data_IF_179027972198
#
_entry.id   IF_179027972198
#
_cell.length_a   1.000
_cell.length_b   1.000
_cell.length_c   1.000
_cell.angle_alpha   90.00
_cell.angle_beta   90.00
_cell.angle_gamma   90.00
#
_symmetry.space_group_name_H-M   'P 1'
#
loop_
_entity.id
_entity.type
_entity.pdbx_description
1 polymer ?
#
# COMPACT_ATOMS: atom_id res chain seq x y z
N UNK A 1 18.79 -30.62 -23.90
CA UNK A 1 17.56 -29.33 -23.97
C UNK A 1 17.69 -28.67 -23.39
N UNK A 2 18.37 -28.17 -21.88
CA UNK A 2 18.45 -26.89 -21.92
C UNK A 2 20.04 -26.27 -22.34
N UNK A 3 21.33 -26.73 -22.59
CA UNK A 3 22.30 -26.08 -23.29
C UNK A 3 22.14 -24.93 -24.77
N UNK A 4 20.89 -25.11 -25.45
CA UNK A 4 20.78 -24.54 -26.41
C UNK A 4 19.68 -23.88 -26.26
N UNK A 5 19.05 -23.36 -24.60
CA UNK A 5 17.82 -22.50 -24.72
C UNK A 5 18.73 -21.18 -24.18
N UNK A 6 18.57 -19.92 -25.21
CA UNK A 6 19.20 -19.12 -24.86
C UNK A 6 18.39 -18.41 -23.72
N UNK A 7 19.61 -17.86 -22.97
CA UNK A 7 19.66 -17.16 -21.90
C UNK A 7 18.63 -15.96 -21.64
N UNK A 8 17.65 -15.75 -21.75
CA UNK A 8 16.62 -14.74 -21.99
C UNK A 8 15.68 -15.11 -21.15
N UNK A 9 14.37 -14.14 -20.52
CA UNK A 9 13.52 -14.11 -19.70
C UNK A 9 12.36 -14.86 -20.63
N UNK A 10 12.56 -14.43 -21.80
CA UNK A 10 11.25 -14.57 -22.99
C UNK A 10 11.63 -16.79 -23.03
N UNK A 11 12.70 -17.05 -23.22
CA UNK A 11 12.89 -18.51 -23.45
C UNK A 11 12.83 -19.53 -22.49
N UNK A 12 12.55 -19.05 -21.31
CA UNK A 12 12.19 -19.76 -20.01
C UNK A 12 10.58 -20.54 -20.30
N UNK A 13 9.77 -19.34 -20.78
CA UNK A 13 8.70 -19.61 -22.00
C UNK A 13 8.74 -20.86 -22.00
N UNK A 14 9.45 -21.86 -22.72
CA UNK A 14 9.47 -22.87 -23.39
C UNK A 14 9.95 -24.05 -22.17
N UNK A 15 10.17 -23.33 -21.29
CA UNK A 15 9.85 -24.47 -20.11
C UNK A 15 8.67 -25.19 -19.36
N UNK A 16 7.65 -24.01 -19.97
CA UNK A 16 6.37 -23.84 -19.14
C UNK A 16 5.20 -24.39 -20.48
N UNK A 17 6.22 -25.29 -21.09
CA UNK A 17 5.13 -25.83 -22.25
C UNK A 17 5.22 -27.32 -21.55
N UNK A 18 5.82 -27.77 -20.28
CA UNK A 18 6.03 -29.16 -19.03
C UNK A 18 5.30 -28.73 -18.16
N UNK A 19 4.12 -29.47 -17.49
CA UNK A 19 3.27 -29.95 -16.68
C UNK A 19 4.33 -29.43 -15.32
N UNK A 20 4.07 -28.68 -14.58
CA UNK A 20 5.23 -28.21 -13.75
C UNK A 20 4.43 -28.42 -12.01
N UNK A 21 5.09 -28.61 -11.42
CA UNK A 21 4.68 -28.95 -9.90
C UNK A 21 5.88 -28.57 -8.98
N UNK A 22 5.38 -27.16 -8.01
CA UNK A 22 6.20 -26.71 -7.61
C UNK A 22 6.19 -28.05 -6.13
N UNK A 23 7.42 -28.27 -5.43
CA UNK A 23 7.48 -29.09 -4.84
C UNK A 23 7.95 -29.01 -3.22
N UNK A 24 8.93 -27.49 -3.39
CA UNK A 24 9.06 -27.40 -2.05
C UNK A 24 9.39 -25.33 -2.01
N UNK A 25 9.13 -24.47 -1.71
CA UNK A 25 9.34 -23.02 -1.02
C UNK A 25 10.77 -22.90 0.13
N UNK A 26 11.56 -22.63 -0.07
CA UNK A 26 13.00 -22.54 0.94
C UNK A 26 13.05 -21.13 1.08
N UNK A 27 13.14 -20.45 2.18
CA UNK A 27 13.21 -19.24 2.15
C UNK A 27 14.84 -19.27 2.45
N UNK A 28 15.37 -18.14 1.98
CA UNK A 28 17.21 -18.06 1.68
C UNK A 28 17.56 -17.25 2.00
N UNK A 29 16.14 -15.74 2.11
CA UNK A 29 17.04 -14.30 3.05
C UNK A 29 16.20 -13.73 2.78
N UNK A 30 15.82 -13.33 4.33
CA UNK A 30 14.89 -12.36 5.21
C UNK A 30 14.37 -11.07 4.12
N UNK A 31 15.23 -10.21 4.15
CA UNK A 31 15.32 -8.63 3.54
C UNK A 31 16.54 -8.29 2.66
N UNK A 32 16.13 -8.25 1.66
CA UNK A 32 14.76 -8.94 0.91
C UNK A 32 14.74 -10.00 0.80
N UNK A 33 13.10 -10.55 0.89
CA UNK A 33 13.06 -12.08 0.97
C UNK A 33 13.15 -13.13 -0.39
N UNK A 34 14.23 -13.46 -0.10
CA UNK A 34 14.69 -14.76 -1.85
C UNK A 34 14.18 -16.18 -1.28
N UNK A 35 13.41 -16.59 -1.79
CA UNK A 35 12.98 -18.16 -1.95
C UNK A 35 13.84 -18.62 -3.09
N UNK A 36 14.40 -20.00 -2.14
CA UNK A 36 14.66 -21.24 -3.61
C UNK A 36 13.40 -22.08 -3.58
N UNK A 37 12.80 -22.16 -4.86
CA UNK A 37 11.51 -22.69 -5.29
C UNK A 37 12.29 -24.21 -6.32
N UNK A 38 11.65 -25.45 -5.13
CA UNK A 38 12.34 -26.52 -5.90
C UNK A 38 10.88 -26.91 -6.90
N UNK A 39 11.17 -27.56 -8.06
CA UNK A 39 10.51 -27.79 -9.40
C UNK A 39 10.90 -29.04 -9.97
N UNK A 40 9.36 -30.16 -9.91
CA UNK A 40 9.28 -31.19 -10.88
C UNK A 40 8.42 -30.93 -11.92
N UNK A 41 9.47 -31.90 -13.15
CA UNK A 41 9.10 -31.32 -14.68
C UNK A 41 8.10 -32.97 -15.01
N UNK A 42 7.31 -33.25 -15.23
CA UNK A 42 6.97 -34.63 -15.53
C UNK A 42 6.85 -34.10 -17.71
N UNK A 43 7.48 -35.23 -18.05
CA UNK A 43 7.12 -34.92 -19.79
C UNK A 43 6.00 -35.08 -20.73
N UNK A 44 5.73 -34.35 -21.50
CA UNK A 44 4.29 -34.23 -21.65
C UNK A 44 4.18 -36.27 -22.57
N UNK A 45 5.61 -36.75 -23.02
CA UNK A 45 5.63 -38.03 -23.59
C UNK A 45 5.41 -39.15 -22.94
N UNK A 46 6.03 -38.75 -21.82
CA UNK A 46 6.15 -40.13 -20.68
C UNK A 46 6.02 -39.18 -19.38
N UNK A 47 4.56 -39.81 -18.64
CA UNK A 47 4.67 -39.59 -17.39
C UNK A 47 5.68 -40.19 -16.32
N UNK A 48 6.55 -41.32 -16.52
CA UNK A 48 7.35 -42.10 -15.52
C UNK A 48 8.46 -40.90 -15.42
N UNK A 49 8.82 -40.22 -16.72
CA UNK A 49 10.27 -39.25 -16.41
C UNK A 49 10.00 -37.98 -16.16
N UNK A 50 10.30 -37.73 -14.98
CA UNK A 50 10.83 -36.89 -13.91
C UNK A 50 12.06 -36.61 -14.12
N UNK A 51 12.20 -34.67 -14.04
CA UNK A 51 13.53 -34.02 -13.71
C UNK A 51 12.81 -32.75 -12.95
N UNK A 52 14.33 -32.72 -12.16
CA UNK A 52 13.75 -31.38 -10.71
C UNK A 52 14.94 -30.48 -10.90
N UNK A 53 14.55 -29.18 -11.25
CA UNK A 53 15.09 -28.12 -11.07
C UNK A 53 14.73 -26.98 -10.10
N UNK A 54 15.77 -26.19 -9.91
CA UNK A 54 15.27 -25.07 -8.88
C UNK A 54 15.54 -23.63 -9.03
N UNK A 55 14.87 -23.19 -9.28
CA UNK A 55 15.11 -21.42 -9.28
C UNK A 55 15.06 -20.53 -7.88
N UNK A 56 16.43 -19.83 -7.72
CA UNK A 56 16.03 -18.87 -6.50
C UNK A 56 16.16 -17.66 -7.19
N UNK A 57 15.00 -16.83 -6.10
CA UNK A 57 14.70 -15.40 -6.95
C UNK A 57 13.86 -14.98 -5.25
N UNK A 58 13.64 -13.49 -5.61
CA UNK A 58 12.63 -12.66 -4.92
C UNK A 58 11.07 -13.15 -4.55
N UNK A 59 10.53 -12.88 -3.78
CA UNK A 59 8.98 -12.86 -3.59
C UNK A 59 8.26 -11.63 -3.41
N UNK A 60 7.68 -11.45 -4.38
CA UNK A 60 6.77 -10.11 -5.01
C UNK A 60 6.20 -9.62 -3.49
N UNK A 61 5.69 -8.62 -3.21
CA UNK A 61 4.95 -8.27 -2.29
C UNK A 61 3.56 -8.23 -2.22
N UNK A 62 3.03 -7.80 -4.00
CA UNK A 62 1.62 -7.88 -3.91
C UNK A 62 1.23 -9.70 -3.51
N UNK A 63 -0.12 -9.52 -2.06
CA UNK A 63 -0.48 -10.49 -1.13
C UNK A 63 0.34 -11.15 -0.58
N UNK A 64 1.35 -10.33 -0.47
CA UNK A 64 2.12 -11.04 0.72
C UNK A 64 2.29 -10.16 2.15
N UNK A 65 1.29 -11.26 2.94
CA UNK A 65 0.64 -10.82 4.60
C UNK A 65 1.60 -11.20 5.45
N UNK A 66 0.84 -11.01 6.16
CA UNK A 66 1.37 -11.29 7.51
C UNK A 66 1.27 -13.07 7.75
N UNK A 67 0.63 -13.47 7.67
CA UNK A 67 0.59 -15.00 7.50
C UNK A 67 1.20 -15.91 6.55
N UNK A 68 1.73 -14.74 5.33
CA UNK A 68 2.50 -15.24 4.37
C UNK A 68 4.20 -14.94 5.36
N UNK A 69 4.37 -13.79 5.77
CA UNK A 69 5.33 -13.63 6.88
C UNK A 69 5.58 -14.61 7.93
N UNK A 70 4.58 -14.79 8.98
CA UNK A 70 4.44 -15.94 9.55
C UNK A 70 5.18 -17.54 9.00
N UNK A 71 4.13 -18.13 7.93
CA UNK A 71 5.11 -19.37 7.53
C UNK A 71 6.03 -19.29 6.73
N UNK A 72 7.14 -18.17 5.88
CA UNK A 72 8.40 -17.75 5.63
C UNK A 72 8.72 -18.04 6.86
N UNK A 73 8.95 -17.32 8.10
CA UNK A 73 9.55 -17.36 9.09
C UNK A 73 9.39 -19.04 10.03
N UNK A 74 8.71 -19.73 10.02
CA UNK A 74 8.23 -20.47 10.79
C UNK A 74 9.07 -21.88 10.00
N UNK A 75 9.45 -21.46 8.47
CA UNK A 75 10.47 -22.38 8.00
C UNK A 75 11.79 -22.56 7.97
N UNK A 76 12.05 -21.14 8.57
CA UNK A 76 13.58 -21.29 8.65
C UNK A 76 14.51 -22.29 9.76
N UNK A 77 13.92 -22.81 10.94
CA UNK A 77 14.52 -22.92 11.39
C UNK A 77 13.68 -24.17 12.65
N UNK A 78 14.08 -25.09 12.36
CA UNK A 78 13.20 -26.57 12.96
C UNK A 78 13.13 -27.28 14.20
N UNK A 79 14.69 -26.10 14.65
CA UNK A 79 14.44 -26.21 15.99
C UNK A 79 13.85 -25.29 17.03
N UNK A 80 13.30 -24.15 16.68
CA UNK A 80 13.07 -22.68 17.11
C UNK A 80 11.50 -22.63 16.91
N UNK A 81 10.59 -22.27 17.79
CA UNK A 81 9.06 -21.92 17.46
C UNK A 81 9.66 -20.22 17.03
N UNK A 82 9.83 -20.19 15.24
CA UNK A 82 10.23 -19.09 14.57
C UNK A 82 8.32 -18.08 14.19
N UNK A 83 8.74 -17.16 14.50
CA UNK A 83 7.51 -16.11 14.02
C UNK A 83 7.69 -14.96 13.35
N UNK A 84 6.93 -14.16 12.64
CA UNK A 84 7.47 -12.90 12.05
C UNK A 84 7.20 -11.58 13.36
N UNK A 85 8.37 -11.04 13.23
CA UNK A 85 7.84 -9.80 14.21
C UNK A 85 7.84 -8.51 13.55
N UNK A 86 8.07 -8.58 12.32
CA UNK A 86 8.08 -7.62 11.21
C UNK A 86 7.63 -8.11 9.97
N UNK A 87 7.16 -7.79 8.52
CA UNK A 87 7.26 -7.30 7.27
C UNK A 87 6.83 -5.71 6.72
N UNK A 88 8.31 -5.74 6.09
CA UNK A 88 8.25 -4.17 5.40
C UNK A 88 8.55 -4.60 4.09
N UNK A 89 7.78 -3.43 3.36
CA UNK A 89 8.23 -3.05 2.00
C UNK A 89 9.26 -2.75 1.85
N UNK A 90 11.01 -3.70 1.36
CA UNK A 90 11.80 -2.68 0.68
C UNK A 90 11.85 -2.67 -0.65
N UNK A 91 12.26 -0.91 -0.77
CA UNK A 91 13.16 -1.12 -2.11
C UNK A 91 14.21 -1.68 -2.34
N UNK A 92 14.45 -2.47 -3.51
CA UNK A 92 16.16 -2.79 -3.72
C UNK A 92 16.67 -1.62 -3.92
N UNK A 93 18.01 -1.67 -3.48
CA UNK A 93 19.24 -0.14 -3.87
C UNK A 93 20.03 -0.84 -4.57
N UNK A 94 20.10 -2.18 -4.86
CA UNK A 94 21.57 -2.88 -5.16
C UNK A 94 21.00 -3.85 -6.69
N UNK A 95 21.80 -3.89 -7.71
CA UNK A 95 21.60 -4.06 -8.89
C UNK A 95 22.24 -6.25 -8.52
N UNK A 96 22.69 -6.14 -7.42
CA UNK A 96 22.77 -7.67 -6.89
C UNK A 96 21.60 -8.55 -6.94
N UNK A 97 20.17 -8.08 -6.90
CA UNK A 97 18.75 -8.40 -6.84
C UNK A 97 17.86 -9.01 -7.97
N UNK A 98 18.67 -8.35 -9.53
CA UNK A 98 17.72 -8.80 -9.98
C UNK A 98 18.35 -9.77 -11.20
N UNK A 99 18.73 -10.61 -10.52
CA UNK A 99 18.97 -12.20 -11.31
C UNK A 99 18.50 -13.24 -10.17
N UNK A 100 18.08 -14.13 -10.88
CA UNK A 100 17.81 -15.65 -10.52
C UNK A 100 18.86 -16.63 -10.42
N UNK A 101 18.71 -17.39 -10.26
CA UNK A 101 19.87 -18.13 -10.03
C UNK A 101 19.39 -19.86 -10.23
N UNK A 102 19.12 -20.16 -11.00
CA UNK A 102 18.81 -21.80 -11.78
C UNK A 102 19.50 -22.75 -11.59
N UNK A 103 19.10 -23.28 -10.98
CA UNK A 103 19.85 -25.34 -10.99
C UNK A 103 19.38 -26.19 -11.03
N UNK A 104 20.29 -27.11 -12.70
CA UNK A 104 19.88 -28.47 -13.16
C UNK A 104 21.13 -29.39 -13.09
N UNK A 105 20.67 -30.50 -12.49
CA UNK A 105 21.84 -31.04 -12.52
C UNK A 105 23.07 -30.63 -11.70
N UNK A 106 22.63 -29.86 -10.97
CA UNK A 106 24.03 -29.16 -10.24
C UNK A 106 24.59 -28.27 -10.76
N UNK A 107 24.12 -27.77 -12.26
CA UNK A 107 25.11 -26.75 -12.74
C UNK A 107 24.34 -25.70 -12.77
N UNK A 108 24.59 -24.25 -11.96
CA UNK A 108 23.98 -23.29 -12.29
C UNK A 108 24.16 -22.13 -12.94
N UNK A 109 23.18 -21.72 -13.45
CA UNK A 109 22.84 -20.41 -14.31
C UNK A 109 22.09 -19.21 -13.84
N UNK A 110 22.36 -18.19 -14.32
CA UNK A 110 22.08 -16.69 -14.21
C UNK A 110 21.40 -16.52 -15.46
N UNK A 111 19.77 -15.62 -14.47
CA UNK A 111 18.54 -15.25 -15.74
C UNK A 111 18.40 -13.65 -15.07
N UNK A 112 18.06 -13.24 -15.81
CA UNK A 112 18.02 -11.65 -15.87
C UNK A 112 16.49 -11.50 -15.40
N UNK A 113 16.05 -12.57 -14.53
CA UNK A 113 14.62 -12.06 -13.80
C UNK A 113 14.59 -11.87 -12.22
N UNK A 114 14.54 -10.98 -11.65
CA UNK A 114 14.34 -10.52 -10.26
C UNK A 114 13.34 -11.16 -9.61
N UNK A 115 11.89 -11.69 -9.52
CA UNK A 115 11.13 -12.03 -8.96
C UNK A 115 10.35 -13.64 -9.21
N UNK A 116 10.26 -14.54 -8.61
CA UNK A 116 10.00 -15.97 -9.14
C UNK A 116 8.68 -16.44 -8.89
N UNK A 117 7.94 -15.53 -7.54
CA UNK A 117 6.57 -15.72 -7.22
C UNK A 117 5.77 -14.53 -6.64
N UNK A 118 4.24 -15.27 -6.38
CA UNK A 118 3.78 -13.56 -6.26
C UNK A 118 2.39 -14.06 -5.59
N UNK A 119 1.79 -13.08 -4.87
CA UNK A 119 0.15 -13.37 -4.47
C UNK A 119 0.12 -14.60 -3.55
N UNK A 120 1.13 -14.77 -2.43
CA UNK A 120 0.86 -15.67 -1.45
C UNK A 120 -0.20 -15.57 -0.37
N UNK A 121 -0.92 -16.33 -1.03
CA UNK A 121 -2.48 -16.39 0.07
C UNK A 121 -2.24 -17.43 0.98
N UNK A 122 -1.50 -17.22 2.01
CA UNK A 122 -1.64 -18.28 3.33
C UNK A 122 -2.56 -18.33 4.59
N UNK A 123 -3.02 -19.33 5.15
CA UNK A 123 -3.76 -19.52 6.25
C UNK A 123 -3.10 -19.41 7.21
N UNK A 124 -3.52 -19.11 8.60
CA UNK A 124 -2.90 -18.80 9.92
C UNK A 124 -2.11 -19.66 10.15
N UNK A 125 -2.06 -21.10 10.19
CA UNK A 125 -1.18 -21.99 10.24
C UNK A 125 -0.49 -22.75 9.45
N UNK A 126 -0.63 -21.77 8.16
CA UNK A 126 0.74 -22.27 7.16
C UNK A 126 1.78 -22.69 8.08
N UNK A 127 2.62 -23.42 7.91
CA UNK A 127 4.20 -23.56 8.46
C UNK A 127 5.30 -23.04 7.32
N UNK A 128 4.75 -23.31 6.45
CA UNK A 128 5.61 -22.78 5.38
C UNK A 128 4.96 -21.54 3.76
N UNK A 129 5.90 -21.11 3.24
CA UNK A 129 4.90 -20.82 2.38
C UNK A 129 4.68 -21.72 1.16
N UNK A 130 5.51 -23.24 1.08
CA UNK A 130 5.01 -24.39 0.36
C UNK A 130 3.31 -24.62 0.21
N UNK A 131 3.28 -24.59 1.82
CA UNK A 131 1.39 -24.70 1.96
C UNK A 131 1.18 -23.52 1.70
N UNK A 132 1.00 -22.71 1.10
CA UNK A 132 0.54 -21.19 0.81
C UNK A 132 -0.14 -21.74 -1.16
N UNK A 133 -1.19 -21.08 -1.31
CA UNK A 133 -1.68 -20.26 -2.77
C UNK A 133 -1.07 -19.52 -3.53
N UNK A 134 -0.41 -19.59 -4.47
CA UNK A 134 0.02 -18.37 -5.11
C UNK A 134 0.53 -18.47 -6.53
N UNK A 135 0.41 -17.41 -7.21
CA UNK A 135 0.56 -17.03 -8.99
C UNK A 135 1.71 -18.01 -9.48
N UNK A 136 1.23 -18.64 -10.38
CA UNK A 136 2.21 -19.21 -11.05
C UNK A 136 3.82 -18.97 -11.26
N UNK A 137 4.81 -19.32 -11.26
CA UNK A 137 5.95 -18.99 -11.23
C UNK A 137 6.19 -18.56 -12.62
N UNK A 138 6.79 -17.10 -12.26
CA UNK A 138 7.38 -16.06 -13.17
C UNK A 138 5.93 -15.80 -13.77
N UNK A 139 5.11 -15.87 -13.40
CA UNK A 139 3.69 -14.82 -13.54
C UNK A 139 3.24 -14.12 -12.70
N UNK A 140 4.70 -12.59 -12.81
CA UNK A 140 4.18 -11.63 -11.64
C UNK A 140 3.76 -10.27 -12.44
N UNK A 141 3.64 -9.26 -12.14
CA UNK A 141 3.75 -7.92 -12.20
C UNK A 141 4.69 -6.84 -11.69
N UNK A 142 5.44 -7.88 -10.72
CA UNK A 142 6.60 -7.14 -9.96
C UNK A 142 7.51 -6.02 -10.64
N UNK A 143 7.61 -4.83 -10.17
CA UNK A 143 8.96 -3.65 -10.42
C UNK A 143 9.78 -4.17 -9.31
N UNK A 144 11.42 -3.16 -9.71
CA UNK A 144 12.30 -3.31 -8.60
C UNK A 144 11.72 -2.78 -7.32
N UNK A 145 11.13 -1.92 -7.35
CA UNK A 145 10.55 -1.38 -6.26
C UNK A 145 9.99 -2.37 -4.90
N UNK A 146 9.06 -3.56 -5.69
CA UNK A 146 8.43 -4.67 -5.35
C UNK A 146 9.05 -5.71 -3.76
N UNK A 147 9.95 -5.53 -3.47
CA UNK A 147 10.26 -6.52 -2.78
C UNK A 147 10.19 -6.39 -1.02
N UNK A 148 10.01 -7.72 -0.48
CA UNK A 148 9.41 -7.91 0.76
C UNK A 148 10.56 -7.84 1.46
N UNK A 149 10.61 -7.25 2.92
CA UNK A 149 11.62 -7.89 3.84
C UNK A 149 10.44 -8.29 5.29
N UNK A 150 11.22 -9.06 5.49
CA UNK A 150 10.31 -9.53 6.99
C UNK A 150 11.76 -10.37 8.01
N UNK A 151 11.06 -9.61 9.22
CA UNK A 151 12.05 -9.80 10.38
C UNK A 151 11.57 -11.26 11.09
N UNK A 152 12.42 -11.92 11.46
CA UNK A 152 12.04 -13.38 12.02
C UNK A 152 12.97 -13.43 13.53
N UNK A 153 11.65 -13.85 14.24
CA UNK A 153 12.58 -14.25 16.08
C UNK A 153 11.63 -15.65 16.32
N UNK A 154 12.84 -16.46 16.95
CA UNK A 154 13.01 -17.80 17.86
C UNK A 154 12.84 -17.83 18.97
N UNK A 155 11.68 -18.29 19.36
CA UNK A 155 11.44 -18.83 21.14
C UNK A 155 12.09 -19.95 21.36
N UNK A 156 13.29 -19.97 21.87
CA UNK A 156 13.23 -21.68 22.58
C UNK A 156 12.01 -22.10 23.32
N UNK A 157 11.45 -23.18 22.86
CA UNK A 157 10.42 -23.83 23.00
C UNK A 157 11.19 -25.73 24.27
N UNK A 158 11.52 -25.26 25.58
CA UNK A 158 11.46 -26.74 25.71
C UNK A 158 10.01 -27.48 25.75
N UNK A 159 10.49 -28.74 25.51
CA UNK A 159 9.12 -29.58 25.44
C UNK A 159 8.35 -29.79 26.56
N UNK A 160 7.23 -29.04 26.75
CA UNK A 160 6.21 -29.28 28.12
C UNK A 160 4.85 -29.76 27.35
N UNK A 161 4.29 -30.83 27.27
CA UNK A 161 2.81 -31.62 27.70
C UNK A 161 1.93 -29.88 27.50
N UNK A 162 1.00 -30.53 26.62
CA UNK A 162 -0.60 -30.09 26.83
C UNK A 162 -0.96 -30.07 28.23
N UNK A 163 -1.67 -28.85 28.57
CA UNK A 163 -2.75 -28.56 28.80
C UNK A 163 -3.40 -27.14 29.21
N UNK A 164 -5.01 -27.38 28.39
CA UNK A 164 -5.57 -26.08 28.75
C UNK A 164 -5.82 -25.43 29.53
N UNK A 165 -5.88 -23.92 29.76
CA UNK A 165 -6.93 -23.51 30.55
C UNK A 165 -6.70 -21.70 30.51
N UNK A 166 -7.90 -21.30 30.96
CA UNK A 166 -8.27 -20.34 30.71
C UNK A 166 -7.93 -19.01 31.97
N UNK A 167 -8.09 -17.97 31.41
CA UNK A 167 -8.21 -16.60 32.03
C UNK A 167 -7.36 -15.36 31.76
N UNK A 168 -8.36 -14.22 31.58
CA UNK A 168 -7.64 -12.91 31.86
C UNK A 168 -6.88 -12.30 32.90
N UNK A 169 -5.62 -10.96 32.74
CA UNK A 169 -5.76 -10.12 32.93
C UNK A 169 -4.19 -9.71 32.48
N UNK A 170 -4.18 -8.01 31.49
CA UNK A 170 -3.30 -6.97 31.87
C UNK A 170 -2.25 -6.72 31.07
N UNK A 171 -2.43 -6.32 29.92
CA UNK A 171 -1.50 -4.98 29.54
C UNK A 171 -0.13 -4.56 30.27
N UNK A 172 0.94 -4.45 28.92
CA UNK A 172 1.71 -3.49 28.67
C UNK A 172 2.81 -3.61 27.69
N UNK A 173 2.88 -3.52 26.39
CA UNK A 173 4.16 -2.59 26.59
C UNK A 173 3.40 -1.84 25.26
N UNK A 174 3.59 -0.23 26.03
CA UNK A 174 3.19 0.74 25.02
C UNK A 174 4.63 1.06 24.06
N UNK A 175 4.69 0.29 22.67
CA UNK A 175 5.17 1.16 21.60
C UNK A 175 4.45 2.72 21.53
N UNK A 176 4.55 3.74 22.00
CA UNK A 176 4.19 4.70 21.35
C UNK A 176 4.38 4.78 19.76
N UNK A 177 2.42 4.96 18.91
CA UNK A 177 2.99 4.95 17.79
C UNK A 177 2.87 6.39 17.55
N UNK A 178 3.86 6.40 16.66
CA UNK A 178 4.49 7.64 15.89
C UNK A 178 3.69 8.16 15.44
N UNK A 179 3.29 9.92 15.62
CA UNK A 179 2.72 10.55 15.63
C UNK A 179 1.81 10.95 14.39
N UNK A 180 2.22 10.32 13.27
CA UNK A 180 1.73 10.15 11.77
C UNK A 180 0.96 8.60 11.97
N UNK A 181 0.99 7.59 12.32
CA UNK A 181 0.37 6.08 12.38
C UNK A 181 -1.11 6.43 13.25
N UNK A 182 -1.60 7.90 12.88
CA UNK A 182 -3.10 7.40 13.70
C UNK A 182 -3.74 8.81 13.36
N UNK A 183 -3.70 9.67 12.53
CA UNK A 183 -4.07 10.62 12.26
C UNK A 183 -5.79 10.14 11.23
N UNK A 184 -5.98 9.56 10.53
CA UNK A 184 -6.90 9.10 9.63
C UNK A 184 -8.11 8.94 10.47
N UNK A 185 -7.60 7.68 11.29
CA UNK A 185 -8.54 6.74 12.47
C UNK A 185 -8.95 7.69 14.04
N UNK A 186 -8.08 8.85 13.52
CA UNK A 186 -8.10 9.61 14.99
C UNK A 186 -9.30 10.53 15.02
N UNK A 187 -9.02 11.25 13.40
CA UNK A 187 -10.14 12.06 12.81
C UNK A 187 -11.50 11.62 12.76
N UNK A 188 -11.37 10.71 12.08
CA UNK A 188 -12.71 9.90 11.72
C UNK A 188 -13.38 9.69 12.81
N UNK A 189 -12.62 8.88 14.27
CA UNK A 189 -13.26 8.05 15.51
C UNK A 189 -13.96 8.61 16.48
N UNK A 190 -12.88 10.53 15.82
CA UNK A 190 -13.96 11.76 17.06
C UNK A 190 -15.10 12.41 16.39
N UNK A 191 -15.17 11.93 15.34
CA UNK A 191 -16.32 12.72 14.39
C UNK A 191 -17.53 11.71 13.97
N UNK A 192 -19.00 12.35 14.07
CA UNK A 192 -19.83 11.85 13.49
C UNK A 192 -20.69 12.12 12.02
N UNK A 193 -19.54 11.66 10.71
CA UNK A 193 -20.01 11.82 9.66
C UNK A 193 -20.10 11.03 9.10
N UNK A 194 -21.76 10.97 8.39
CA UNK A 194 -22.58 9.88 7.30
C UNK A 194 -22.80 10.35 6.04
N UNK A 195 -22.51 9.67 5.35
CA UNK A 195 -22.91 9.85 3.84
C UNK A 195 -21.54 10.77 3.13
N UNK A 196 -20.92 9.81 3.44
CA UNK A 196 -19.55 10.31 3.21
C UNK A 196 -19.29 9.99 1.13
N UNK A 197 -18.59 11.13 0.63
CA UNK A 197 -17.65 10.95 -0.10
C UNK A 197 -15.87 10.76 -0.22
N UNK A 198 -15.32 9.51 0.36
CA UNK A 198 -13.86 9.66 0.48
C UNK A 198 -13.33 10.13 -0.54
N UNK A 199 -12.26 10.98 -0.54
CA UNK A 199 -11.31 11.65 -1.86
C UNK A 199 -10.00 11.33 -0.70
N UNK A 200 -9.15 10.51 -1.55
CA UNK A 200 -7.87 9.79 -1.20
C UNK A 200 -6.68 10.11 -1.63
N UNK A 201 -5.84 10.81 -1.37
CA UNK A 201 -4.26 10.74 -2.09
C UNK A 201 -3.67 9.29 -2.07
N UNK A 202 -3.58 8.66 -3.01
CA UNK A 202 -2.81 7.52 -2.96
C UNK A 202 -1.24 7.52 -3.69
N UNK A 203 -0.84 8.28 -3.65
CA UNK A 203 0.67 8.58 -4.12
C UNK A 203 1.91 7.93 -3.44
N UNK A 204 2.63 8.07 -3.76
CA UNK A 204 4.14 6.80 -2.97
C UNK A 204 4.53 7.75 -2.17
N UNK A 205 4.64 8.83 -1.53
CA UNK A 205 4.25 9.84 -0.37
C UNK A 205 3.48 9.72 0.25
N UNK A 206 2.19 9.54 0.09
CA UNK A 206 1.40 8.96 1.17
C UNK A 206 1.53 7.51 1.67
N UNK A 207 2.23 7.07 1.32
CA UNK A 207 3.21 5.38 2.20
C UNK A 207 2.74 5.14 3.84
N UNK A 208 3.01 6.42 4.47
CA UNK A 208 3.05 6.45 5.70
C UNK A 208 1.57 6.56 7.03
N UNK A 209 0.78 6.90 5.41
CA UNK A 209 -0.89 7.45 5.97
C UNK A 209 -1.80 5.55 4.96
N UNK A 210 -1.05 4.85 4.57
CA UNK A 210 -1.86 3.73 3.71
C UNK A 210 -2.46 2.88 4.94
N UNK A 211 -1.39 2.25 5.66
CA UNK A 211 -1.94 1.11 6.71
C UNK A 211 -3.59 1.50 7.43
N UNK A 212 -3.71 3.46 7.70
CA UNK A 212 -4.81 3.41 7.85
C UNK A 212 -5.63 3.62 6.89
N UNK A 213 -5.13 4.04 6.14
CA UNK A 213 -6.46 4.33 4.70
C UNK A 213 -6.91 3.10 4.33
N UNK A 214 -6.45 1.85 5.03
CA UNK A 214 -6.29 0.33 4.11
C UNK A 214 -7.60 0.23 5.43
N UNK A 215 -7.02 0.43 7.17
CA UNK A 215 -7.72 -0.07 8.21
C UNK A 215 -9.27 0.68 8.03
N UNK A 216 -9.56 1.61 7.34
CA UNK A 216 -10.70 2.58 7.35
C UNK A 216 -11.46 2.38 6.08
N UNK A 217 -10.89 2.27 4.92
CA UNK A 217 -11.50 1.67 4.13
C UNK A 217 -12.26 0.01 4.37
N UNK A 218 -11.24 -0.74 5.31
CA UNK A 218 -12.21 -2.26 5.58
C UNK A 218 -13.27 -1.81 6.32
N UNK A 219 -13.22 -0.85 7.65
CA UNK A 219 -13.91 -0.55 8.20
C UNK A 219 -15.48 -0.07 8.12
N UNK A 220 -15.20 0.72 6.80
CA UNK A 220 -16.36 1.90 6.29
C UNK A 220 -16.78 0.88 5.61
N UNK A 221 -16.48 -0.41 4.87
CA UNK A 221 -17.80 -1.21 4.52
C UNK A 221 -18.61 -1.68 5.77
N UNK A 222 -18.50 -1.86 7.31
CA UNK A 222 -19.24 -2.61 8.51
C UNK A 222 -20.24 -1.40 8.67
N UNK A 223 -19.79 -0.12 8.32
CA UNK A 223 -20.43 0.82 9.19
C UNK A 223 -21.50 1.82 8.09
N UNK A 224 -20.96 1.31 7.15
CA UNK A 224 -22.30 1.92 6.18
C UNK A 224 -22.05 3.72 5.96
N UNK A 225 -21.02 4.10 6.59
CA UNK A 225 -21.02 5.90 6.55
C UNK A 225 -20.40 6.44 5.45
N UNK A 226 -19.93 5.42 4.41
CA UNK A 226 -18.73 5.83 3.18
C UNK A 226 -19.71 5.49 1.97
N UNK A 227 -20.68 6.02 1.37
CA UNK A 227 -21.14 5.85 0.06
C UNK A 227 -20.03 5.68 -1.43
N UNK A 228 -19.07 6.18 -1.58
CA UNK A 228 -17.67 5.89 -1.90
C UNK A 228 -16.70 6.59 -2.28
N UNK A 229 -15.85 5.83 -3.00
CA UNK A 229 -14.18 6.18 -2.58
C UNK A 229 -13.76 7.27 -3.94
N UNK A 230 -13.02 7.70 -3.81
CA UNK A 230 -12.73 8.18 -5.02
C UNK A 230 -10.47 8.36 -4.60
N UNK A 231 -9.77 7.50 -5.26
CA UNK A 231 -8.28 7.40 -5.19
C UNK A 231 -7.61 7.93 -6.22
N UNK A 232 -7.06 9.03 -6.08
CA UNK A 232 -6.07 9.66 -7.20
C UNK A 232 -4.89 9.59 -7.19
N UNK A 233 -3.95 9.49 -8.21
CA UNK A 233 -2.33 9.05 -7.97
C UNK A 233 -1.93 10.52 -9.02
N UNK A 234 -2.07 11.59 -9.21
CA UNK A 234 -1.73 12.17 -10.19
C UNK A 234 -1.09 12.25 -11.56
N UNK A 235 -2.34 12.07 -12.21
CA UNK A 235 -2.49 11.23 -13.87
C UNK A 235 -1.89 10.07 -14.14
N UNK A 236 -1.77 8.72 -13.37
CA UNK A 236 -1.56 7.66 -14.17
C UNK A 236 0.09 7.69 -14.93
N UNK A 237 0.80 8.21 -13.94
CA UNK A 237 2.86 8.60 -14.27
C UNK A 237 2.95 9.10 -15.79
N UNK A 238 1.42 9.94 -16.13
CA UNK A 238 1.88 10.87 -17.13
C UNK A 238 3.02 11.93 -16.67
N UNK A 239 3.59 12.39 -18.10
CA UNK A 239 5.33 12.67 -17.39
C UNK A 239 4.58 14.44 -16.82
N UNK A 240 5.12 15.18 -16.24
CA UNK A 240 4.94 16.49 -15.30
C UNK A 240 4.36 17.61 -16.64
N UNK A 241 5.34 17.92 -17.49
CA UNK A 241 5.08 18.92 -19.09
C UNK A 241 3.43 18.40 -19.59
N UNK A 242 3.40 17.42 -19.17
CA UNK A 242 2.00 16.31 -20.12
C UNK A 242 1.14 16.86 -19.36
N UNK A 243 0.70 17.18 -17.99
CA UNK A 243 -0.25 16.84 -16.89
C UNK A 243 -1.14 18.66 -16.98
N UNK A 244 -2.10 18.47 -17.65
CA UNK A 244 -3.49 19.73 -17.74
C UNK A 244 -4.35 19.80 -16.86
N UNK A 245 -4.33 20.70 -16.04
CA UNK A 245 -4.98 21.06 -14.98
C UNK A 245 -6.46 21.07 -15.34
N UNK A 246 -7.08 20.05 -14.78
CA UNK A 246 -8.88 19.82 -15.38
C UNK A 246 -8.61 18.87 -16.09
N UNK A 247 -7.29 18.20 -16.36
CA UNK A 247 -7.58 16.89 -17.36
C UNK A 247 -6.07 16.08 -16.69
N UNK A 248 -6.24 16.00 -15.62
CA UNK A 248 -4.44 15.30 -15.26
C UNK A 248 -5.14 14.03 -15.53
N UNK A 249 -6.11 13.32 -15.08
CA UNK A 249 -6.10 11.69 -15.00
C UNK A 249 -6.32 10.92 -13.86
N UNK A 250 -5.68 10.18 -13.93
CA UNK A 250 -5.68 9.26 -12.48
C UNK A 250 -6.25 9.28 -11.36
N UNK A 251 -7.80 9.26 -11.84
CA UNK A 251 -8.95 9.11 -11.00
C UNK A 251 -9.43 8.05 -10.55
N UNK A 252 -10.01 7.66 -10.17
CA UNK A 252 -10.61 5.96 -9.77
C UNK A 252 -11.77 5.71 -8.72
N UNK A 253 -12.81 6.05 -8.95
CA UNK A 253 -14.21 5.92 -8.68
C UNK A 253 -14.63 4.41 -7.97
N UNK A 254 -15.39 4.53 -6.90
CA UNK A 254 -15.70 2.93 -6.58
C UNK A 254 -17.28 3.40 -5.08
N UNK A 255 -18.07 2.97 -5.91
CA UNK A 255 -19.25 2.95 -4.80
C UNK A 255 -18.98 2.16 -3.92
N UNK A 256 -19.17 1.68 -2.44
CA UNK A 256 -18.93 0.81 -1.37
C UNK A 256 -19.82 -0.06 -1.32
N UNK A 257 -20.94 -0.08 -2.12
CA UNK A 257 -21.80 -1.13 -2.70
C UNK A 257 -21.42 -1.95 -3.16
N UNK A 258 -20.33 -1.68 -3.96
CA UNK A 258 -19.82 -2.60 -5.23
C UNK A 258 -19.21 -4.06 -4.12
N UNK A 259 -18.78 -3.67 -2.92
CA UNK A 259 -18.15 -4.43 -2.43
C UNK A 259 -16.64 -4.76 -1.56
N UNK A 260 -16.27 -4.92 -1.00
CA UNK A 260 -14.97 -4.66 -0.43
C UNK A 260 -14.01 -4.84 -1.05
N UNK A 261 -13.93 -5.93 -1.98
CA UNK A 261 -13.03 -6.55 -3.28
C UNK A 261 -13.12 -5.49 -4.07
N UNK A 262 -14.06 -4.78 -4.53
CA UNK A 262 -13.98 -3.82 -5.95
C UNK A 262 -12.93 -2.56 -5.24
N UNK A 263 -13.76 -2.20 -4.04
CA UNK A 263 -13.04 -0.88 -3.75
C UNK A 263 -11.29 -1.23 -3.35
N UNK A 264 -10.90 -2.31 -3.04
CA UNK A 264 -9.59 -2.50 -2.82
C UNK A 264 -8.70 -2.67 -4.17
N UNK A 265 -9.88 -3.21 -4.90
CA UNK A 265 -9.07 -3.55 -6.66
C UNK A 265 -8.78 -1.88 -7.42
N UNK A 266 -9.34 -1.56 -6.97
CA UNK A 266 -9.66 0.11 -7.44
C UNK A 266 -8.65 0.82 -6.51
N UNK A 267 -8.45 1.05 -5.10
CA UNK A 267 -7.20 1.52 -4.65
C UNK A 267 -6.49 1.12 -5.21
N UNK A 268 -5.83 -0.22 -5.42
CA UNK A 268 -4.61 -0.86 -5.54
C UNK A 268 -4.13 -0.95 -7.28
N UNK A 269 -5.70 -0.51 -8.12
CA UNK A 269 -5.38 -0.07 -9.53
C UNK A 269 -4.83 1.33 -9.91
N UNK A 270 -5.28 2.57 -8.90
CA UNK A 270 -4.70 3.76 -8.65
C UNK A 270 -3.48 3.67 -8.51
N UNK A 271 -3.24 3.05 -6.94
CA UNK A 271 -1.74 3.06 -6.70
C UNK A 271 -0.64 2.62 -7.77
N UNK A 272 -1.40 1.47 -8.62
CA UNK A 272 -0.29 0.68 -9.62
C UNK A 272 0.39 1.88 -10.56
N UNK A 273 -0.97 2.23 -11.20
CA UNK A 273 -1.19 3.38 -12.69
C UNK A 273 -0.13 4.42 -12.10
N UNK A 274 -0.12 4.96 -11.48
CA UNK A 274 0.72 6.42 -11.08
C UNK A 274 1.21 6.31 -9.60
N UNK A 275 2.65 7.54 -9.17
CA UNK A 275 3.00 7.45 -8.40
C UNK A 275 3.43 9.15 -7.91
N UNK A 276 2.63 10.16 -8.26
CA UNK A 276 2.82 11.83 -8.22
C UNK A 276 3.45 12.16 -9.43
N UNK A 277 4.91 11.75 -9.38
CA UNK A 277 5.29 12.23 -10.17
C UNK A 277 6.61 13.03 -9.66
N UNK A 278 6.28 14.79 -9.85
CA UNK A 278 6.61 16.22 -9.37
C UNK A 278 5.68 16.19 -7.80
N UNK A 279 6.17 17.42 -7.15
CA UNK A 279 5.29 17.77 -5.84
C UNK A 279 4.20 17.68 -5.76
N UNK A 280 3.39 18.23 -6.63
CA UNK A 280 1.91 18.88 -6.81
C UNK A 280 1.43 17.25 -7.40
N UNK A 281 -0.24 17.50 -6.94
CA UNK A 281 -1.22 16.71 -6.43
C UNK A 281 -2.37 17.23 -7.75
N UNK A 282 -3.33 16.33 -7.84
CA UNK A 282 -4.62 17.11 -8.75
C UNK A 282 -6.33 16.54 -7.69
N UNK A 283 -5.73 17.17 -6.23
CA UNK A 283 -6.59 17.39 -5.26
C UNK A 283 -7.73 17.56 -5.87
N UNK A 284 -8.19 18.53 -6.56
CA UNK A 284 -9.15 19.37 -6.77
C UNK A 284 -9.76 18.84 -7.68
N UNK A 285 -9.79 18.17 -8.68
CA UNK A 285 -10.48 17.44 -9.62
C UNK A 285 -10.63 15.95 -8.93
N UNK A 286 -10.20 15.63 -8.17
CA UNK A 286 -10.28 14.41 -7.72
C UNK A 286 -12.13 14.72 -6.99
N UNK A 287 -11.56 15.88 -5.82
CA UNK A 287 -13.04 16.23 -5.18
C UNK A 287 -13.80 16.28 -6.01
N UNK A 288 -14.07 17.17 -7.28
CA UNK A 288 -15.03 17.81 -8.17
C UNK A 288 -15.56 15.83 -8.92
N UNK A 289 -14.65 15.29 -9.20
CA UNK A 289 -14.67 13.85 -9.78
C UNK A 289 -16.07 13.44 -8.82
N UNK A 290 -15.81 13.33 -7.21
CA UNK A 290 -16.25 12.95 -6.16
C UNK A 290 -17.66 13.38 -5.95
N UNK A 291 -17.98 14.32 -6.24
CA UNK A 291 -18.95 15.19 -6.26
C UNK A 291 -20.04 15.19 -7.24
N UNK A 292 -19.33 14.97 -8.74
CA UNK A 292 -20.08 14.68 -9.78
C UNK A 292 -20.78 12.97 -9.77
N UNK A 293 -19.95 12.12 -9.63
CA UNK A 293 -19.84 10.79 -9.08
C UNK A 293 -20.81 10.26 -7.78
N UNK A 294 -20.87 10.97 -7.37
CA UNK A 294 -21.38 10.66 -5.77
C UNK A 294 -22.43 11.65 -5.08
N UNK A 295 -23.45 11.92 -5.80
CA UNK A 295 -24.34 13.56 -5.76
C UNK A 295 -25.17 13.34 -4.87
N UNK A 296 -25.22 12.17 -3.86
CA UNK A 296 -25.98 11.72 -2.58
C UNK A 296 -24.83 12.17 -1.20
N UNK A 297 -23.75 11.82 -1.55
CA UNK A 297 -22.99 12.71 -0.63
C UNK A 297 -22.84 13.83 0.16
N UNK A 298 -23.17 14.01 1.64
CA UNK A 298 -23.32 15.39 2.05
C UNK A 298 -21.77 15.33 2.70
N UNK A 299 -21.01 14.89 3.22
CA UNK A 299 -19.41 15.09 3.78
C UNK A 299 -18.69 14.45 2.76
N UNK A 300 -17.55 15.34 2.34
CA UNK A 300 -16.60 15.07 1.11
C UNK A 300 -15.65 15.24 2.28
N UNK A 301 -14.53 14.27 2.59
CA UNK A 301 -13.65 14.27 3.07
C UNK A 301 -12.38 13.78 2.27
N UNK A 302 -11.44 14.66 2.00
CA UNK A 302 -10.24 14.74 1.59
C UNK A 302 -9.24 14.09 2.14
N UNK A 303 -8.63 13.37 2.37
CA UNK A 303 -7.21 13.03 3.15
C UNK A 303 -6.50 13.36 1.89
N UNK A 304 -5.37 14.32 2.35
CA UNK A 304 -3.76 14.46 1.61
C UNK A 304 -2.78 14.75 2.16
N UNK A 305 -1.86 14.49 1.37
CA UNK A 305 -0.24 14.70 1.86
C UNK A 305 0.21 16.44 2.21
N UNK A 306 0.59 16.34 3.06
CA UNK A 306 1.12 17.61 3.51
C UNK A 306 2.46 18.14 3.22
N UNK A 307 2.70 17.52 2.20
CA UNK A 307 3.90 17.60 2.22
C UNK A 307 4.08 17.95 0.01
N UNK A 308 2.59 17.84 -0.71
CA UNK A 308 2.75 17.80 -1.74
C UNK A 308 1.97 19.07 -1.86
N UNK A 309 1.26 19.99 -2.82
CA UNK A 309 0.64 21.17 -2.95
C UNK A 309 -0.14 20.94 -4.48
N UNK A 310 -1.06 21.00 -4.03
CA UNK A 310 -2.57 21.24 -5.14
C UNK A 310 -2.12 21.86 -6.39
N UNK A 311 -2.18 21.16 -7.21
CA UNK A 311 -1.58 21.80 -8.70
C UNK A 311 -2.51 22.83 -9.15
N UNK A 312 -4.12 22.44 -9.16
CA UNK A 312 -5.31 22.72 -9.71
C UNK A 312 -6.13 23.75 -8.67
N UNK A 313 -6.00 24.15 -8.01
CA UNK A 313 -6.67 25.23 -6.77
C UNK A 313 -7.21 26.05 -7.67
N UNK A 314 -6.74 26.48 -9.14
CA UNK A 314 -7.60 27.29 -9.82
C UNK A 314 -9.55 26.76 -9.66
N UNK A 315 -9.40 25.36 -9.84
CA UNK A 315 -10.57 24.66 -9.66
C UNK A 315 -11.26 24.32 -9.09
N UNK A 316 -11.15 25.43 -7.61
CA UNK A 316 -12.10 25.57 -6.13
C UNK A 316 -13.21 26.05 -6.50
N UNK A 317 -13.79 27.28 -7.23
CA UNK A 317 -14.58 27.73 -8.25
C UNK A 317 -15.80 26.50 -8.65
N UNK A 318 -15.79 25.49 -8.69
CA UNK A 318 -16.50 24.68 -9.33
C UNK A 318 -16.70 23.17 -8.31
N UNK A 319 -15.82 23.41 -7.35
CA UNK A 319 -16.42 22.04 -5.45
C UNK A 319 -17.98 23.02 -5.02
N UNK A 320 -18.72 22.29 -5.03
CA UNK A 320 -20.32 23.37 -4.76
C UNK A 320 -20.20 21.95 -3.23
N UNK A 321 -19.59 21.56 -2.48
CA UNK A 321 -19.61 21.03 -1.09
C UNK A 321 -18.51 21.21 -0.58
N UNK A 322 -19.01 21.25 0.97
CA UNK A 322 -17.89 21.51 1.94
C UNK A 322 -17.05 20.26 1.94
N UNK A 323 -15.58 20.79 1.75
CA UNK A 323 -14.43 19.81 2.10
C UNK A 323 -13.85 19.82 3.66
N UNK A 324 -13.74 18.41 3.97
CA UNK A 324 -12.85 18.01 5.28
C UNK A 324 -11.99 17.83 4.97
N UNK A 325 -10.62 18.32 5.19
CA UNK A 325 -9.75 18.17 4.75
C UNK A 325 -8.52 17.48 5.88
N UNK A 326 -8.48 16.43 5.72
CA UNK A 326 -7.46 15.39 6.66
C UNK A 326 -6.22 15.44 6.65
N UNK A 327 -5.50 15.69 7.25
CA UNK A 327 -3.86 16.37 6.77
C UNK A 327 -2.95 14.98 7.19
N UNK A 328 -2.74 14.09 6.44
CA UNK A 328 -1.73 13.17 6.31
C UNK A 328 -0.27 13.93 6.39
N UNK A 329 1.02 13.18 7.27
CA UNK A 329 2.06 13.31 7.17
C UNK A 329 2.55 14.83 7.83
N UNK A 330 1.89 15.07 8.84
CA UNK A 330 1.83 16.34 9.96
C UNK A 330 3.08 15.94 10.92
N UNK A 331 4.59 15.55 10.77
CA UNK A 331 5.23 15.50 11.85
C UNK A 331 5.20 16.16 13.05
N UNK A 332 5.40 16.30 13.80
CA UNK A 332 5.49 17.60 15.40
C UNK A 332 6.23 18.87 15.13
N UNK A 333 7.28 18.83 14.00
CA UNK A 333 8.09 19.68 13.08
C UNK A 333 7.87 20.59 12.19
N UNK A 334 6.45 19.61 11.40
CA UNK A 334 6.09 20.31 10.35
C UNK A 334 4.73 21.00 10.26
N UNK A 335 4.57 21.78 9.41
CA UNK A 335 3.84 22.96 9.70
C UNK A 335 2.28 22.45 8.48
N UNK A 336 1.35 23.14 8.56
CA UNK A 336 0.02 22.25 7.74
C UNK A 336 0.38 23.54 6.50
N UNK A 337 0.04 22.78 5.54
CA UNK A 337 0.78 23.25 4.00
C UNK A 337 -0.40 24.22 3.97
N UNK A 338 -0.95 25.61 4.02
CA UNK A 338 -1.63 26.31 3.39
C UNK A 338 -2.46 26.02 2.30
N UNK A 339 -2.30 25.54 1.15
CA UNK A 339 -3.06 24.86 0.26
C UNK A 339 -4.14 24.26 0.75
N UNK A 340 -3.75 23.34 0.90
CA UNK A 340 -4.75 22.47 2.11
C UNK A 340 -6.00 23.56 3.28
N UNK A 341 -5.41 24.44 3.63
CA UNK A 341 -6.06 25.68 4.14
C UNK A 341 -7.06 26.29 3.40
N UNK A 342 -6.63 26.38 2.39
CA UNK A 342 -7.03 27.35 1.12
C UNK A 342 -8.24 26.37 0.58
N UNK A 343 -8.71 25.06 0.31
CA UNK A 343 -8.74 23.71 0.35
C UNK A 343 -10.38 24.04 0.72
N UNK A 344 -10.10 24.04 2.14
CA UNK A 344 -11.31 23.43 3.33
C UNK A 344 -11.72 24.99 3.10
N UNK A 345 -11.08 26.43 3.19
CA UNK A 345 -11.38 27.39 3.46
C UNK A 345 -12.73 28.26 2.31
N UNK A 346 -11.72 27.94 0.95
CA UNK A 346 -13.07 28.89 -0.22
C UNK A 346 -14.21 27.75 -0.04
N UNK A 347 -13.98 26.04 0.30
CA UNK A 347 -15.31 25.39 0.19
C UNK A 347 -16.12 25.34 1.71
N UNK A 348 -16.07 26.47 2.05
CA UNK A 348 -16.85 26.69 3.36
C UNK A 348 -16.73 25.08 4.20
N UNK A 349 -15.63 24.33 4.28
CA UNK A 349 -15.22 23.13 4.89
C UNK A 349 -14.42 23.26 6.15
N UNK A 350 -13.67 22.30 6.33
CA UNK A 350 -12.76 22.36 7.85
C UNK A 350 -11.84 21.61 7.73
N UNK A 351 -10.49 21.99 8.09
CA UNK A 351 -9.23 21.28 7.82
C UNK A 351 -9.09 20.41 9.67
N UNK A 352 -8.30 19.23 9.68
CA UNK A 352 -8.00 18.26 10.76
C UNK A 352 -6.50 17.81 10.68
N UNK A 353 -6.24 17.48 11.94
CA UNK A 353 -5.35 16.74 11.82
C UNK A 353 -5.00 16.02 13.09
N UNK A 354 -4.21 15.32 13.73
CA UNK A 354 -4.67 14.06 14.60
C UNK A 354 -4.72 14.74 16.06
N UNK A 355 -4.70 16.12 16.48
CA UNK A 355 -4.82 16.62 17.72
C UNK A 355 -5.72 17.55 17.43
N UNK A 356 -6.15 18.50 16.25
CA UNK A 356 -6.67 19.73 15.95
C UNK A 356 -7.96 19.65 15.07
N UNK A 357 -8.81 20.19 15.28
CA UNK A 357 -9.98 20.22 14.26
C UNK A 357 -10.00 22.13 13.80
N UNK A 358 -10.23 22.56 13.04
CA UNK A 358 -10.33 23.69 12.29
C UNK A 358 -11.66 24.19 11.86
N UNK A 359 -12.54 24.06 12.63
CA UNK A 359 -14.25 23.93 11.50
C UNK A 359 -14.43 25.46 11.20
N UNK A 360 -13.94 26.61 12.10
CA UNK A 360 -14.78 27.88 12.07
C UNK A 360 -13.67 28.52 10.59
N UNK A 361 -13.50 27.81 9.17
CA UNK A 361 -12.37 29.02 8.46
C UNK A 361 -13.84 30.00 7.64
N UNK A 362 -14.83 29.94 7.43
CA UNK A 362 -15.21 30.23 6.87
C UNK A 362 -15.72 31.75 7.05
N UNK A 363 -15.53 32.37 8.75
CA UNK A 363 -15.20 33.68 9.42
C UNK A 363 -14.24 34.20 9.30
N UNK A 364 -13.57 33.69 8.84
CA UNK A 364 -11.60 34.75 8.49
C UNK A 364 -11.84 35.39 7.42
N UNK A 365 -11.40 36.30 7.85
CA UNK A 365 -11.40 37.59 6.77
C UNK A 365 -10.05 38.12 6.69
N UNK A 366 -9.78 38.70 5.13
CA UNK A 366 -8.73 39.22 4.34
C UNK A 366 -7.57 40.02 5.95
N UNK A 367 -6.84 39.53 6.26
CA UNK A 367 -5.77 40.50 7.31
C UNK A 367 -5.90 39.74 8.31
N UNK A 368 -6.89 38.30 8.51
CA UNK A 368 -6.48 37.76 9.77
C UNK A 368 -5.73 37.03 10.35
N UNK A 369 -5.58 36.28 10.82
CA UNK A 369 -4.60 35.31 11.28
C UNK A 369 -5.59 34.52 11.77
N UNK A 370 -4.67 33.22 11.91
CA UNK A 370 -5.21 31.77 12.55
C UNK A 370 -3.62 31.17 13.35
N UNK A 371 -4.43 30.05 14.34
CA UNK A 371 -3.30 28.96 14.24
C UNK A 371 -3.57 28.09 14.02
N UNK A 372 -2.69 26.65 13.27
CA UNK A 372 -3.63 25.77 13.37
C UNK A 372 -1.92 25.00 13.57
N UNK A 373 -2.29 24.33 14.27
CA UNK A 373 -1.34 23.43 15.60
C UNK A 373 0.11 24.52 16.30
N UNK A 374 1.41 24.43 15.71
CA UNK A 374 2.67 25.29 16.04
C UNK A 374 2.53 26.34 14.71
N UNK A 375 1.92 26.25 14.14
CA UNK A 375 1.87 27.17 12.38
C UNK A 375 1.05 28.65 12.97
N UNK A 376 1.31 30.29 12.54
CA UNK A 376 0.77 30.81 12.59
C UNK A 376 0.38 31.12 10.66
N UNK A 377 -0.90 31.52 10.48
CA UNK A 377 -1.25 31.70 9.01
C UNK A 377 -2.15 33.04 9.04
N UNK A 378 -1.43 33.65 8.27
CA UNK A 378 -2.98 35.11 7.50
C UNK A 378 -3.65 34.51 6.08
N UNK A 379 -4.89 35.11 6.36
CA UNK A 379 -5.63 35.07 5.34
C UNK A 379 -5.06 36.39 4.22
N UNK A 380 -4.75 36.13 2.79
CA UNK A 380 -4.33 36.82 1.81
C UNK A 380 -5.67 37.08 1.03
N UNK A 381 -5.45 38.01 0.01
CA UNK A 381 -6.06 38.18 -1.19
C UNK A 381 -6.47 36.81 -2.05
N UNK A 382 -5.13 36.05 -2.32
CA UNK A 382 -4.62 34.63 -2.64
C UNK A 382 -5.08 33.54 -1.70
N UNK A 383 -4.96 33.88 -0.79
CA UNK A 383 -5.68 32.22 0.01
C UNK A 383 -4.27 32.53 1.21
N UNK A 384 -4.54 31.47 2.41
CA UNK A 384 -3.33 31.36 3.44
C UNK A 384 -2.19 31.80 3.34
N UNK A 385 -1.03 32.20 3.70
CA UNK A 385 -0.14 32.44 3.65
C UNK A 385 0.59 31.85 5.25
N UNK A 386 1.80 31.47 5.24
CA UNK A 386 2.30 31.00 6.52
C UNK A 386 3.17 31.85 6.80
N UNK A 387 3.36 32.57 7.92
CA UNK A 387 3.97 33.87 8.80
C UNK A 387 4.79 33.73 9.99
N UNK A 388 4.47 31.68 10.29
CA UNK A 388 5.73 31.85 11.73
C UNK A 388 5.24 30.67 11.71
#
# INVERSE_FOLDING_TARGET
MLKTIDQTCNNIHTLLTYQRKIVKIQVTKDAPVRIKVDIELTSQSSSTLKQYFSVEGMVCHHGFDRNAAQAACRSQNKKLQMFATNYEWKPSSNDLYDKCYFEYNKDPFIVPCEFVLDNFNCTSDATSLTDCTYTPLFEHRCTKDMHVGIGCSGTYEPPISTTTSTTNIVQTSTATPTTDEQTVTGVLNRHNWTDIGAVIDVTGSMSGCYAQINQWVALSHSNKLVQCFVFFNDGDDTPDADKVIGSTGGLYGVYTREGMAKVLETLNTAKMNGNGGDSSENDVEAIIFTITGCPTCENIIHIADNEATPRDLILLDRVTKPVKVIVCKLSSSSLVNPKLLDIAYKTGGSLHTLDLDVETLGSVKVGDTIKVGTGTYRLEASGFVRIA
#
